data_IF_127050751307
#
_entry.id   IF_127050751307
#
_cell.length_a   1.000
_cell.length_b   1.000
_cell.length_c   1.000
_cell.angle_alpha   90.00
_cell.angle_beta   90.00
_cell.angle_gamma   90.00
#
_symmetry.space_group_name_H-M   'P 1'
#
loop_
_entity.id
_entity.type
_entity.pdbx_description
1 polymer ?
#
# COMPACT_ATOMS: atom_id res chain seq x y z
N UNK A 1 17.27 -9.29 23.91
CA UNK A 1 15.86 -9.81 22.97
C UNK A 1 15.14 -8.81 22.33
N UNK A 2 14.95 -9.13 21.01
CA UNK A 2 13.77 -7.88 20.51
C UNK A 2 12.82 -7.56 21.15
N UNK A 3 12.25 -6.17 20.82
CA UNK A 3 10.83 -6.06 20.89
C UNK A 3 9.75 -6.36 19.48
N UNK A 4 8.76 -6.47 19.82
CA UNK A 4 8.27 -6.39 18.85
C UNK A 4 6.58 -5.92 18.93
N UNK A 5 5.59 -5.82 17.56
CA UNK A 5 4.48 -5.53 17.57
C UNK A 5 3.76 -6.26 16.23
N UNK A 6 2.67 -6.69 16.26
CA UNK A 6 2.04 -7.68 15.58
C UNK A 6 0.81 -6.57 14.84
N UNK A 7 0.78 -5.88 13.46
CA UNK A 7 -0.53 -5.09 13.62
C UNK A 7 -1.12 -5.80 11.92
N UNK A 8 -2.34 -5.92 13.10
CA UNK A 8 -3.50 -6.44 11.97
C UNK A 8 -4.60 -5.77 11.60
N UNK A 9 -4.76 -4.61 11.65
CA UNK A 9 -5.78 -3.22 11.43
C UNK A 9 -5.04 -1.86 11.41
N UNK A 10 -5.91 -1.08 10.35
CA UNK A 10 -4.72 -0.09 10.23
C UNK A 10 -4.97 0.71 11.51
N UNK A 11 -6.12 0.74 12.17
CA UNK A 11 -6.29 1.53 13.73
C UNK A 11 -5.02 1.34 14.67
N UNK A 12 -4.48 0.37 14.45
CA UNK A 12 -3.45 -0.12 15.30
C UNK A 12 -1.69 0.55 14.94
N UNK A 13 -2.04 1.04 13.74
CA UNK A 13 -0.71 1.33 13.18
C UNK A 13 0.48 2.65 13.66
N UNK A 14 -0.37 3.25 14.08
CA UNK A 14 -0.08 4.66 14.40
C UNK A 14 0.23 4.18 15.85
N UNK A 15 -0.26 3.46 16.99
CA UNK A 15 0.45 2.63 17.99
C UNK A 15 1.45 2.28 18.59
N UNK A 16 1.63 1.47 17.35
CA UNK A 16 2.74 0.43 17.08
C UNK A 16 4.15 0.99 16.62
N UNK A 17 3.61 2.16 16.04
CA UNK A 17 4.76 3.16 14.96
C UNK A 17 5.64 4.16 16.58
N UNK A 18 4.51 4.65 17.33
CA UNK A 18 5.00 5.36 18.71
C UNK A 18 5.52 4.01 19.19
N UNK A 19 5.68 3.22 19.56
CA UNK A 19 6.32 2.03 20.58
C UNK A 19 7.21 1.71 19.65
N UNK A 20 7.30 1.46 18.23
CA UNK A 20 8.40 1.29 17.75
C UNK A 20 9.80 2.60 18.05
N UNK A 21 9.17 3.61 17.76
CA UNK A 21 10.23 4.45 17.91
C UNK A 21 10.57 4.73 19.13
N UNK A 22 9.63 4.30 20.17
CA UNK A 22 10.05 4.67 21.79
C UNK A 22 10.94 3.49 22.04
N UNK A 23 11.51 2.48 21.64
CA UNK A 23 11.71 1.42 21.70
C UNK A 23 13.43 1.56 22.30
N UNK A 24 13.81 0.91 23.67
CA UNK A 24 15.23 1.34 23.99
C UNK A 24 16.06 -0.04 23.38
N UNK A 25 15.75 -0.43 22.10
CA UNK A 25 16.29 -1.80 21.63
C UNK A 25 15.73 -2.18 20.87
N UNK A 26 16.49 -3.04 19.98
CA UNK A 26 15.90 -3.32 18.30
C UNK A 26 14.31 -4.05 18.47
N UNK A 27 13.25 -3.02 17.28
CA UNK A 27 11.67 -3.33 17.88
C UNK A 27 11.40 -4.69 16.31
N UNK A 28 10.84 -5.03 16.33
CA UNK A 28 10.22 -6.00 14.70
C UNK A 28 8.65 -5.27 15.10
N UNK A 29 8.42 -4.34 13.62
CA UNK A 29 7.20 -4.48 13.69
C UNK A 29 6.63 -5.25 12.48
N UNK A 30 5.06 -6.33 12.40
CA UNK A 30 5.04 -6.86 11.60
C UNK A 30 3.62 -6.52 11.01
N UNK A 31 3.15 -6.06 9.71
CA UNK A 31 2.19 -5.60 9.73
C UNK A 31 1.57 -6.32 8.40
N UNK A 32 0.61 -7.15 8.62
CA UNK A 32 -0.49 -7.88 8.32
C UNK A 32 -1.12 -6.99 6.97
N UNK A 33 -0.83 -7.10 5.91
CA UNK A 33 -1.00 -6.18 4.52
C UNK A 33 -2.12 -6.97 3.27
N UNK A 34 -3.07 -6.51 2.89
CA UNK A 34 -3.53 -7.14 1.89
C UNK A 34 -2.73 -7.21 0.54
N UNK A 35 -2.78 -8.36 0.34
CA UNK A 35 -2.02 -9.23 -0.97
C UNK A 35 -2.36 -8.65 -2.27
N UNK A 36 -3.90 -8.47 -2.27
CA UNK A 36 -4.25 -7.80 -3.44
C UNK A 36 -3.85 -6.49 -4.31
N UNK A 37 -3.42 -5.51 -3.54
CA UNK A 37 -3.34 -4.38 -3.49
C UNK A 37 -1.65 -4.20 -4.61
N UNK A 38 -1.78 -4.16 -6.10
CA UNK A 38 -0.41 -4.72 -6.58
C UNK A 38 0.76 -3.35 -6.33
N UNK A 39 2.19 -3.58 -6.08
CA UNK A 39 2.89 -2.60 -5.98
C UNK A 39 3.03 -1.54 -7.15
N UNK A 40 2.52 -0.95 -7.09
CA UNK A 40 2.62 0.17 -8.19
C UNK A 40 4.55 0.67 -8.74
N UNK A 41 5.18 0.61 -9.43
CA UNK A 41 6.16 1.00 -9.90
C UNK A 41 6.66 1.85 -10.07
N UNK A 42 7.79 2.85 -9.08
CA UNK A 42 8.14 4.19 -8.71
C UNK A 42 8.90 5.43 -9.86
N UNK A 43 8.68 4.21 -10.86
CA UNK A 43 9.41 4.98 -12.11
C UNK A 43 8.78 4.08 -12.97
N UNK A 44 7.60 4.62 -13.96
CA UNK A 44 6.98 4.21 -15.09
C UNK A 44 7.07 4.99 -15.92
N UNK A 45 7.64 4.46 -17.09
CA UNK A 45 7.28 4.87 -18.44
C UNK A 45 5.67 5.13 -18.71
N UNK A 46 5.16 5.65 -19.70
CA UNK A 46 4.08 5.29 -19.74
C UNK A 46 3.92 4.25 -20.99
N UNK A 47 4.66 3.98 -21.50
CA UNK A 47 5.19 2.50 -22.04
C UNK A 47 4.63 1.43 -21.04
N UNK A 48 5.40 1.93 -19.66
CA UNK A 48 5.29 0.26 -19.11
C UNK A 48 4.06 0.57 -18.08
N UNK A 49 3.64 1.41 -17.70
CA UNK A 49 2.30 2.09 -16.82
C UNK A 49 1.00 1.85 -18.04
N UNK A 50 0.90 1.63 -19.56
CA UNK A 50 -0.08 0.83 -20.25
C UNK A 50 0.36 -0.77 -20.26
N UNK A 51 1.69 -1.46 -20.34
CA UNK A 51 1.40 -2.81 -20.23
C UNK A 51 0.91 -3.25 -19.01
N UNK A 52 0.94 -2.63 -17.85
CA UNK A 52 0.49 -2.90 -16.72
C UNK A 52 -0.82 -2.96 -15.94
N UNK A 53 -1.51 -1.77 -17.00
CA UNK A 53 -2.94 -1.71 -17.07
C UNK A 53 -3.53 -3.04 -17.81
N UNK A 54 -2.73 -3.09 -18.91
CA UNK A 54 -3.34 -4.20 -19.84
C UNK A 54 -3.58 -5.96 -19.01
N UNK A 55 -2.07 -5.78 -18.13
CA UNK A 55 -2.24 -6.94 -17.50
C UNK A 55 -3.32 -7.22 -16.39
N UNK A 56 -3.81 -5.87 -15.48
CA UNK A 56 -4.98 -5.61 -14.66
C UNK A 56 -6.20 -6.19 -15.53
N UNK A 57 -6.45 -5.27 -16.46
CA UNK A 57 -7.39 -5.44 -17.30
C UNK A 57 -7.58 -7.40 -17.65
N UNK A 58 -6.65 -7.89 -18.05
CA UNK A 58 -6.91 -9.39 -18.08
C UNK A 58 -6.97 -10.21 -17.18
N UNK A 59 -6.93 -9.55 -15.59
CA UNK A 59 -6.82 -10.30 -14.31
C UNK A 59 -7.78 -10.69 -14.28
N UNK A 60 -8.20 -11.59 -13.13
CA UNK A 60 -9.74 -12.10 -12.68
C UNK A 60 -10.66 -11.21 -11.90
N UNK A 61 -12.21 -11.22 -12.56
CA UNK A 61 -13.62 -10.64 -11.88
C UNK A 61 -13.22 -10.23 -10.46
N UNK A 62 -12.85 -11.28 -9.94
CA UNK A 62 -12.94 -10.61 -8.15
C UNK A 62 -11.81 -9.80 -7.82
N UNK A 63 -10.86 -8.97 -8.56
CA UNK A 63 -10.09 -8.19 -8.01
C UNK A 63 -10.26 -6.64 -8.64
N UNK A 64 -11.42 -6.63 -9.41
CA UNK A 64 -12.28 -5.59 -9.96
C UNK A 64 -12.28 -4.29 -9.26
N UNK A 65 -12.89 -4.82 -7.96
CA UNK A 65 -13.08 -3.30 -6.37
C UNK A 65 -11.61 -2.64 -6.37
N UNK A 66 -10.32 -3.39 -6.34
CA UNK A 66 -9.14 -3.73 -5.65
C UNK A 66 -8.51 -2.54 -7.02
N UNK A 67 -8.46 -3.15 -8.11
CA UNK A 67 -8.26 -2.24 -9.10
C UNK A 67 -9.09 -0.85 -8.95
N UNK A 68 -10.17 -0.61 -9.26
CA UNK A 68 -10.84 0.82 -8.85
C UNK A 68 -10.30 1.47 -7.48
N UNK A 69 -10.25 1.04 -6.25
CA UNK A 69 -9.78 1.64 -5.53
C UNK A 69 -8.49 2.21 -5.65
N UNK A 70 -7.35 1.72 -6.37
CA UNK A 70 -6.04 1.45 -6.64
C UNK A 70 -6.14 2.82 -7.74
N UNK A 71 -7.12 2.53 -8.80
CA UNK A 71 -7.11 3.80 -9.97
C UNK A 71 -7.61 4.80 -9.27
N UNK A 72 -8.56 5.15 -8.34
CA UNK A 72 -9.17 6.04 -7.75
C UNK A 72 -8.30 7.09 -6.73
N UNK A 73 -7.21 6.39 -6.29
CA UNK A 73 -6.05 6.78 -5.45
C UNK A 73 -4.90 7.59 -6.05
N UNK A 74 -4.76 6.67 -7.49
CA UNK A 74 -3.89 7.64 -8.37
C UNK A 74 -4.63 8.47 -8.97
N UNK A 75 -5.49 8.66 -8.85
CA UNK A 75 -6.16 10.01 -9.74
C UNK A 75 -6.14 11.00 -8.70
N UNK A 76 -6.83 10.91 -7.48
CA UNK A 76 -6.07 11.58 -6.35
C UNK A 76 -5.44 12.42 -6.57
N UNK A 77 -4.09 11.22 -6.42
CA UNK A 77 -2.72 11.95 -6.43
C UNK A 77 -2.65 12.75 -7.75
N UNK A 78 -2.52 12.81 -8.61
CA UNK A 78 -2.33 13.08 -9.72
C UNK A 78 -3.37 14.68 -9.90
N UNK A 79 -4.72 14.76 -9.09
CA UNK A 79 -5.30 15.54 -8.92
C UNK A 79 -5.00 16.86 -8.41
N UNK A 80 -4.45 18.25 -9.06
CA UNK A 80 -3.94 19.11 -8.13
C UNK A 80 -4.82 19.45 -7.09
N UNK A 81 -3.76 19.74 -5.81
CA UNK A 81 -4.85 20.20 -4.74
C UNK A 81 -4.97 21.68 -5.30
N UNK A 82 -5.95 22.24 -5.12
CA UNK A 82 -6.95 23.43 -5.24
C UNK A 82 -6.34 23.87 -3.42
N UNK A 83 -5.60 24.63 -3.38
CA UNK A 83 -5.00 25.75 -2.38
C UNK A 83 -6.55 26.32 -1.53
#
# INVERSE_FOLDING_TARGET
GLKGAFVDRPDQLGAAWEAAFAADRPFVLEAYTDPDVPPLPPHITLKQAQAFAATLVKGDPSEWKVIKETAKELISDLMPSRS
#
